data_IF_281643581544
#
_entry.id   IF_281643581544
#
_cell.length_a   1.000
_cell.length_b   1.000
_cell.length_c   1.000
_cell.angle_alpha   90.00
_cell.angle_beta   90.00
_cell.angle_gamma   90.00
#
_symmetry.space_group_name_H-M   'P 1'
#
loop_
_entity.id
_entity.type
_entity.pdbx_description
1 polymer ?
#
# COMPACT_ATOMS: atom_id res chain seq x y z
N UNK A 1 30.45 -38.92 67.72
CA UNK A 1 30.10 -37.17 67.72
C UNK A 1 29.97 -36.67 66.15
N UNK A 2 31.30 -37.07 65.60
CA UNK A 2 31.33 -36.70 64.19
C UNK A 2 30.50 -36.54 62.89
N UNK A 3 30.37 -37.91 63.40
CA UNK A 3 29.66 -38.92 61.67
C UNK A 3 28.42 -38.34 62.04
N UNK A 4 27.80 -37.87 62.55
CA UNK A 4 26.25 -37.27 62.97
C UNK A 4 25.99 -35.62 62.59
N UNK A 5 27.40 -35.49 62.47
CA UNK A 5 27.78 -33.88 61.96
C UNK A 5 27.76 -33.91 60.13
N UNK A 6 28.56 -34.93 59.60
CA UNK A 6 28.74 -34.86 58.39
C UNK A 6 27.27 -35.36 57.54
N UNK A 7 26.52 -36.16 58.32
CA UNK A 7 25.19 -36.64 57.35
C UNK A 7 24.38 -35.87 57.62
N UNK A 8 24.19 -34.57 58.41
CA UNK A 8 23.38 -33.39 58.49
C UNK A 8 23.77 -32.91 57.60
N UNK A 9 24.69 -32.37 57.49
CA UNK A 9 25.58 -31.56 56.08
C UNK A 9 25.23 -32.07 54.69
N UNK A 10 25.47 -33.19 54.67
CA UNK A 10 24.49 -34.63 53.20
C UNK A 10 23.14 -33.80 53.02
N UNK A 11 22.66 -33.99 54.13
CA UNK A 11 20.79 -34.02 53.87
C UNK A 11 20.50 -32.14 53.73
N UNK A 12 21.38 -31.74 54.19
CA UNK A 12 20.77 -29.82 54.00
C UNK A 12 21.19 -29.71 52.81
N UNK A 13 22.31 -30.21 51.80
CA UNK A 13 22.90 -29.79 50.44
C UNK A 13 21.82 -30.80 49.59
N UNK A 14 21.58 -32.10 50.02
CA UNK A 14 20.39 -32.54 49.05
C UNK A 14 18.81 -31.49 49.24
N UNK A 15 18.55 -30.93 50.34
CA UNK A 15 17.83 -30.25 50.69
C UNK A 15 17.40 -29.09 49.45
N UNK A 16 18.91 -28.25 49.71
CA UNK A 16 19.01 -27.43 48.85
C UNK A 16 19.60 -26.76 47.62
N UNK A 17 19.84 -28.14 47.11
CA UNK A 17 19.99 -28.64 45.41
C UNK A 17 18.62 -29.12 44.85
N UNK A 18 17.58 -29.89 45.58
CA UNK A 18 16.38 -30.05 45.37
C UNK A 18 15.04 -28.89 45.13
N UNK A 19 15.42 -27.69 46.10
CA UNK A 19 14.85 -26.48 46.29
C UNK A 19 15.17 -25.37 44.82
N UNK A 20 16.42 -25.36 44.91
CA UNK A 20 17.21 -24.70 43.38
C UNK A 20 16.62 -25.42 42.03
N UNK A 21 16.81 -26.39 42.30
CA UNK A 21 16.09 -27.05 40.78
C UNK A 21 14.61 -27.24 40.51
N UNK A 22 13.74 -27.23 41.27
CA UNK A 22 12.27 -27.22 42.03
C UNK A 22 11.78 -25.77 41.25
N UNK A 23 13.21 -24.56 41.63
CA UNK A 23 12.34 -23.14 41.68
C UNK A 23 12.94 -22.86 39.70
N UNK A 24 14.19 -23.14 39.03
CA UNK A 24 14.94 -23.27 37.84
C UNK A 24 13.61 -23.89 36.86
N UNK A 25 12.93 -24.82 37.18
CA UNK A 25 12.07 -25.85 36.86
C UNK A 25 10.26 -25.06 36.71
N UNK A 26 9.95 -24.02 37.49
CA UNK A 26 9.03 -23.77 37.99
C UNK A 26 8.99 -22.28 36.90
N UNK A 27 10.13 -21.64 37.21
CA UNK A 27 10.45 -20.38 35.88
C UNK A 27 10.88 -20.66 34.75
N UNK A 28 11.35 -21.75 34.33
CA UNK A 28 11.53 -22.12 32.94
C UNK A 28 9.75 -22.32 32.12
N UNK A 29 9.16 -23.05 33.30
CA UNK A 29 7.41 -23.17 32.88
C UNK A 29 6.80 -21.73 32.63
N UNK A 30 7.10 -20.77 33.75
CA UNK A 30 6.04 -19.90 33.32
C UNK A 30 6.63 -18.88 32.03
N UNK A 31 8.03 -19.00 31.53
CA UNK A 31 8.51 -18.50 30.36
C UNK A 31 7.69 -18.97 29.14
N UNK A 32 7.91 -20.18 29.36
CA UNK A 32 7.29 -21.27 28.02
C UNK A 32 5.81 -20.75 28.15
N UNK A 33 4.94 -20.66 28.99
CA UNK A 33 3.19 -20.43 28.97
C UNK A 33 3.12 -18.88 28.66
N UNK A 34 4.47 -17.66 28.94
CA UNK A 34 4.20 -16.34 28.60
C UNK A 34 4.37 -16.20 27.27
N UNK A 35 5.59 -17.25 26.70
CA UNK A 35 5.66 -17.48 25.23
C UNK A 35 5.17 -17.62 24.35
N UNK A 36 4.28 -18.78 24.69
CA UNK A 36 3.30 -19.69 24.13
C UNK A 36 2.18 -18.69 24.07
N UNK A 37 1.47 -18.39 24.94
CA UNK A 37 0.19 -17.20 25.52
C UNK A 37 0.14 -16.24 24.09
N UNK A 38 1.83 -15.69 24.57
CA UNK A 38 1.95 -14.40 24.13
C UNK A 38 1.95 -14.62 22.14
N UNK A 39 2.50 -15.31 21.84
CA UNK A 39 3.10 -15.76 21.03
C UNK A 39 1.88 -15.92 19.69
N UNK A 40 0.40 -16.92 20.29
CA UNK A 40 -0.70 -17.10 20.51
C UNK A 40 -1.98 -16.29 19.64
N UNK A 41 -1.37 -15.60 21.29
CA UNK A 41 -2.07 -13.74 21.02
C UNK A 41 -1.90 -12.57 19.82
N UNK A 42 -0.70 -13.08 19.68
CA UNK A 42 -0.06 -11.98 18.99
C UNK A 42 -0.40 -12.17 16.97
N UNK A 43 -0.11 -13.99 17.07
CA UNK A 43 -0.65 -14.63 15.43
C UNK A 43 -2.13 -13.75 15.53
N UNK A 44 -3.32 -14.12 16.09
CA UNK A 44 -4.56 -14.33 16.26
C UNK A 44 -5.18 -12.97 16.14
N UNK A 45 -4.50 -12.25 17.32
CA UNK A 45 -5.07 -10.26 17.56
C UNK A 45 -4.40 -10.59 16.29
N UNK A 46 -2.91 -10.51 15.88
CA UNK A 46 -2.45 -9.43 14.57
C UNK A 46 -2.93 -9.61 13.20
N UNK A 47 -4.01 -11.36 13.19
CA UNK A 47 -4.83 -11.26 11.88
C UNK A 47 -6.12 -10.95 11.88
N UNK A 48 -6.77 -10.92 13.11
CA UNK A 48 -7.78 -10.37 13.76
C UNK A 48 -8.36 -8.49 13.25
N UNK A 49 -6.65 -7.79 13.79
CA UNK A 49 -7.01 -6.47 13.88
C UNK A 49 -6.29 -6.34 12.41
N UNK A 50 -5.88 -6.75 11.52
CA UNK A 50 -5.27 -6.70 10.37
C UNK A 50 -6.65 -7.04 8.85
N UNK A 51 -7.52 -7.86 9.83
CA UNK A 51 -8.66 -8.17 8.98
C UNK A 51 -9.41 -6.91 9.32
N UNK A 52 -9.95 -6.64 10.56
CA UNK A 52 -11.28 -5.41 10.81
C UNK A 52 -10.17 -3.78 10.45
N UNK A 53 -9.05 -4.36 10.44
CA UNK A 53 -8.34 -2.85 9.73
C UNK A 53 -8.72 -3.07 8.41
N UNK A 54 -8.72 -3.41 7.75
CA UNK A 54 -8.98 -3.94 6.23
C UNK A 54 -10.54 -3.69 5.72
N UNK A 55 -11.22 -4.09 6.71
CA UNK A 55 -12.81 -3.74 6.30
C UNK A 55 -13.25 -2.86 7.11
N UNK A 56 -12.77 -1.99 7.91
CA UNK A 56 -13.37 -0.85 8.32
C UNK A 56 -13.75 -0.81 10.03
N UNK A 57 -13.91 -2.09 10.37
CA UNK A 57 -15.11 -2.01 11.05
C UNK A 57 -14.39 -1.59 12.71
N UNK A 58 -13.34 -1.27 13.09
CA UNK A 58 -12.69 -1.60 14.34
C UNK A 58 -12.91 -0.32 15.01
N UNK A 59 -12.95 -0.64 16.31
CA UNK A 59 -13.44 1.13 17.38
C UNK A 59 -12.20 1.51 18.03
N UNK A 60 -11.00 0.57 17.86
CA UNK A 60 -9.65 1.03 17.89
C UNK A 60 -8.70 1.21 16.75
N UNK A 61 -8.87 0.92 15.27
CA UNK A 61 -8.55 1.85 14.47
C UNK A 61 -7.82 3.58 14.27
N UNK A 62 -8.95 4.05 14.66
CA UNK A 62 -8.36 5.51 15.06
C UNK A 62 -7.39 5.97 15.75
N UNK A 63 -6.95 4.82 17.00
CA UNK A 63 -5.81 5.06 17.88
C UNK A 63 -4.79 4.76 17.16
N UNK A 64 -4.78 3.84 15.93
CA UNK A 64 -3.82 3.03 15.34
C UNK A 64 -3.33 3.75 14.06
N UNK A 65 -4.15 5.12 14.01
CA UNK A 65 -4.70 5.97 12.65
C UNK A 65 -3.79 6.77 12.26
N UNK A 66 -2.23 6.31 12.07
CA UNK A 66 -1.17 7.07 11.62
C UNK A 66 -0.95 7.66 10.15
N UNK A 67 -1.78 9.10 9.78
CA UNK A 67 -1.61 9.73 8.32
C UNK A 67 -1.07 8.60 7.59
N UNK A 68 0.29 8.45 7.67
CA UNK A 68 1.35 7.56 6.82
C UNK A 68 0.45 6.46 6.82
N UNK A 69 -0.29 5.39 7.18
CA UNK A 69 -1.31 4.69 6.29
C UNK A 69 -2.17 4.36 5.34
N UNK A 70 -2.20 5.76 5.35
CA UNK A 70 -3.14 6.32 4.08
C UNK A 70 -1.85 5.96 3.00
N UNK A 71 -0.93 6.40 2.71
CA UNK A 71 0.14 6.31 1.74
C UNK A 71 0.29 4.31 1.68
N UNK A 72 0.41 3.67 2.71
CA UNK A 72 0.45 2.54 2.50
C UNK A 72 -0.62 1.35 2.38
N UNK A 73 -1.90 2.18 2.22
CA UNK A 73 -3.33 1.17 1.98
C UNK A 73 -3.72 1.69 0.10
N UNK A 74 -3.54 3.18 0.32
CA UNK A 74 -3.20 3.34 -1.59
C UNK A 74 -2.35 2.68 -2.43
N UNK A 75 -1.00 2.29 -2.30
CA UNK A 75 0.21 1.27 -3.00
C UNK A 75 -0.26 0.05 -2.71
N UNK A 76 -0.67 -0.36 -1.59
CA UNK A 76 -1.64 -1.62 -1.13
C UNK A 76 -2.59 -2.19 -2.28
N UNK A 77 -3.62 -1.01 -2.21
CA UNK A 77 -4.83 -0.88 -3.66
C UNK A 77 -4.10 -0.71 -4.69
N UNK A 78 -3.28 -0.13 -5.56
CA UNK A 78 -2.64 0.09 -6.57
C UNK A 78 -1.94 -1.50 -7.00
N UNK A 79 -1.17 -1.79 -6.31
CA UNK A 79 -0.71 -3.54 -6.51
C UNK A 79 -1.57 -4.58 -6.50
N UNK A 80 -2.68 -4.42 -5.88
CA UNK A 80 -3.93 -5.52 -6.45
C UNK A 80 -4.26 -6.58 -7.59
N UNK A 81 -4.51 -7.77 -7.24
CA UNK A 81 -5.14 -8.24 -8.26
C UNK A 81 -6.06 -7.85 -8.98
N UNK A 82 -7.38 -7.18 -8.00
CA UNK A 82 -8.40 -6.81 -8.37
C UNK A 82 -8.43 -5.63 -9.05
N UNK A 83 -8.80 -5.46 -10.29
CA UNK A 83 -9.51 -4.36 -10.92
C UNK A 83 -10.03 -3.25 -9.83
N UNK A 84 -10.94 -3.98 -9.50
CA UNK A 84 -11.75 -2.18 -8.78
C UNK A 84 -10.89 -1.96 -7.56
N UNK A 85 -10.20 -2.98 -6.84
CA UNK A 85 -8.99 -2.28 -5.49
C UNK A 85 -8.05 -1.53 -6.42
N UNK A 86 -7.48 -1.64 -7.73
CA UNK A 86 -6.63 -0.67 -7.91
C UNK A 86 -7.44 0.70 -8.74
N UNK A 87 -8.53 0.29 -8.76
CA UNK A 87 -9.28 1.64 -9.54
C UNK A 87 -9.62 2.14 -8.01
N UNK A 88 -10.04 2.05 -6.85
CA UNK A 88 -10.02 2.96 -5.68
C UNK A 88 -8.53 3.55 -5.35
N UNK A 89 -7.60 2.78 -5.46
CA UNK A 89 -6.23 2.88 -5.28
C UNK A 89 -5.72 4.23 -6.24
N UNK A 90 -6.27 4.52 -7.01
CA UNK A 90 -6.26 5.55 -8.26
C UNK A 90 -7.22 6.82 -7.98
N UNK A 91 -8.31 6.45 -7.66
CA UNK A 91 -9.25 7.59 -6.62
C UNK A 91 -8.52 7.82 -5.29
N UNK A 92 -8.23 7.19 -4.09
CA UNK A 92 -7.54 7.71 -3.46
C UNK A 92 -5.91 8.61 -3.77
N UNK A 93 -5.27 8.56 -5.11
CA UNK A 93 -4.41 9.47 -5.32
C UNK A 93 -4.49 11.14 -5.12
N UNK A 94 -5.81 10.80 -6.25
CA UNK A 94 -6.26 12.06 -5.90
C UNK A 94 -7.12 13.16 -4.94
N UNK A 95 -7.67 12.03 -4.06
CA UNK A 95 -7.85 12.60 -2.78
C UNK A 95 -6.90 12.71 -1.80
N UNK A 96 -5.66 11.85 -1.80
CA UNK A 96 -4.03 12.40 -1.21
C UNK A 96 -3.75 13.30 -1.52
N UNK A 97 -4.18 14.15 -2.92
CA UNK A 97 -3.19 14.63 -3.36
C UNK A 97 -1.60 14.72 -3.74
N UNK A 98 -2.08 13.36 -4.52
CA UNK A 98 -0.41 12.34 -4.68
C UNK A 98 -0.12 12.59 -5.51
N UNK A 99 -0.52 13.00 -7.04
CA UNK A 99 -0.06 12.66 -8.47
C UNK A 99 0.80 12.85 -8.83
N UNK A 100 1.29 11.48 -9.26
CA UNK A 100 2.73 11.73 -9.67
C UNK A 100 2.66 11.50 -11.23
N UNK A 101 3.20 11.76 -12.25
CA UNK A 101 2.77 11.95 -14.01
C UNK A 101 3.59 10.57 -14.44
N UNK A 102 5.15 10.44 -13.72
CA UNK A 102 5.55 9.08 -14.51
C UNK A 102 5.17 7.78 -13.89
N UNK A 103 5.07 7.84 -12.52
CA UNK A 103 3.93 6.89 -12.17
C UNK A 103 2.54 5.84 -12.68
N UNK A 104 1.95 7.20 -13.36
CA UNK A 104 0.71 7.27 -14.19
C UNK A 104 0.86 6.85 -15.31
N UNK A 105 1.80 7.29 -16.01
CA UNK A 105 2.53 6.26 -17.27
C UNK A 105 2.84 5.06 -17.13
N UNK A 106 3.81 4.67 -16.21
CA UNK A 106 4.27 3.73 -16.24
C UNK A 106 2.89 2.93 -16.01
N UNK A 107 2.18 2.75 -14.73
CA UNK A 107 1.10 1.74 -14.65
C UNK A 107 0.01 2.24 -16.02
N UNK A 108 -0.17 3.05 -16.87
CA UNK A 108 -1.18 3.38 -17.47
C UNK A 108 -0.49 2.24 -18.59
N UNK A 109 0.60 1.72 -19.01
CA UNK A 109 0.98 0.98 -20.02
C UNK A 109 1.02 -0.99 -19.24
N UNK A 110 0.89 -1.10 -18.00
CA UNK A 110 0.32 -2.05 -17.19
C UNK A 110 -0.52 -2.46 -17.20
N UNK A 111 -2.27 -1.50 -17.24
CA UNK A 111 -2.89 -1.52 -17.02
C UNK A 111 -3.60 -2.68 -18.30
N UNK A 112 -4.55 -2.99 -17.76
CA UNK A 112 -5.55 -4.21 -19.17
C UNK A 112 -6.90 -3.42 -19.40
N UNK A 113 -7.33 -3.00 -18.02
CA UNK A 113 -8.90 -2.58 -18.10
C UNK A 113 -8.84 -0.78 -19.19
N UNK A 114 -9.94 -0.94 -20.05
CA UNK A 114 -9.70 0.28 -20.78
C UNK A 114 -10.39 1.23 -19.38
N UNK A 115 -11.37 0.63 -18.90
CA UNK A 115 -11.97 1.84 -17.81
C UNK A 115 -10.19 2.36 -16.84
N UNK A 116 -9.90 1.80 -16.08
CA UNK A 116 -8.54 2.00 -15.41
C UNK A 116 -7.96 3.01 -16.05
N UNK A 117 -7.49 2.68 -17.41
CA UNK A 117 -6.49 3.09 -18.45
C UNK A 117 -7.12 4.91 -18.75
N UNK A 118 -8.34 4.57 -18.96
CA UNK A 118 -8.90 5.62 -19.26
C UNK A 118 -9.03 6.92 -18.00
N UNK A 119 -9.09 6.01 -16.75
CA UNK A 119 -8.74 6.35 -15.11
C UNK A 119 -7.64 7.49 -14.70
N UNK A 120 -6.60 6.79 -15.23
CA UNK A 120 -5.36 7.40 -15.69
C UNK A 120 -5.23 8.32 -15.78
N UNK A 121 -5.67 8.94 -17.04
CA UNK A 121 -5.01 9.37 -17.88
C UNK A 121 -6.61 10.66 -17.50
N UNK A 122 -7.75 10.74 -16.78
CA UNK A 122 -8.31 11.30 -16.15
C UNK A 122 -7.81 12.19 -15.11
N UNK A 123 -6.95 11.24 -14.51
CA UNK A 123 -6.21 11.91 -13.02
C UNK A 123 -4.58 12.65 -13.66
N UNK A 124 -4.27 12.50 -14.91
CA UNK A 124 -3.48 13.28 -14.95
C UNK A 124 -3.43 14.84 -15.35
N UNK A 125 -4.75 14.76 -15.75
CA UNK A 125 -5.69 16.00 -16.04
C UNK A 125 -6.00 16.94 -14.85
N UNK A 126 -5.40 16.48 -13.73
CA UNK A 126 -4.99 17.67 -12.30
C UNK A 126 -4.00 17.75 -11.74
N UNK A 127 -2.93 16.80 -12.63
CA UNK A 127 -1.39 17.58 -11.96
C UNK A 127 -1.49 18.58 -11.98
N UNK A 128 -0.13 19.26 -10.75
CA UNK A 128 0.02 20.45 -10.44
C UNK A 128 1.00 20.91 -11.94
N UNK A 129 2.56 19.64 -12.28
CA UNK A 129 2.68 19.95 -13.35
C UNK A 129 1.99 19.87 -14.48
N UNK A 130 1.73 21.03 -14.93
CA UNK A 130 0.84 21.47 -16.37
C UNK A 130 1.41 20.71 -17.41
N UNK A 131 2.76 21.12 -17.69
CA UNK A 131 3.78 20.71 -18.65
C UNK A 131 3.68 19.12 -18.55
N UNK A 132 4.27 18.48 -17.62
CA UNK A 132 4.93 17.28 -18.20
C UNK A 132 3.25 16.30 -18.13
N UNK A 133 2.63 16.41 -17.69
CA UNK A 133 0.95 15.77 -17.84
C UNK A 133 0.42 16.19 -18.81
N UNK A 134 0.83 17.43 -19.31
CA UNK A 134 0.47 17.95 -20.92
C UNK A 134 1.18 16.31 -21.94
N UNK A 135 2.34 16.86 -22.06
CA UNK A 135 3.38 15.81 -22.86
C UNK A 135 3.25 14.66 -22.39
N UNK A 136 2.69 14.12 -20.94
CA UNK A 136 2.75 12.78 -21.08
C UNK A 136 1.20 12.39 -21.82
N UNK A 137 0.27 13.23 -21.53
CA UNK A 137 -0.78 13.01 -22.60
C UNK A 137 -0.72 13.10 -24.44
N UNK A 138 -0.46 13.96 -24.49
CA UNK A 138 0.30 13.94 -25.88
C UNK A 138 0.78 12.76 -26.64
N UNK A 139 1.56 12.17 -25.88
CA UNK A 139 2.06 11.07 -26.02
C UNK A 139 2.05 9.73 -26.46
N UNK A 140 0.82 9.87 -25.17
CA UNK A 140 -0.27 8.45 -25.33
C UNK A 140 -1.10 8.48 -26.96
N UNK A 141 -1.77 9.84 -26.96
CA UNK A 141 -3.02 10.09 -28.20
C UNK A 141 -2.98 9.34 -29.27
N UNK A 142 -1.93 9.13 -29.95
CA UNK A 142 -1.84 8.28 -31.04
C UNK A 142 -1.96 6.67 -30.61
N UNK A 143 -1.45 6.19 -29.99
CA UNK A 143 -1.73 4.79 -29.46
C UNK A 143 -3.45 4.62 -28.84
N UNK A 144 -3.67 5.73 -28.46
CA UNK A 144 -4.89 5.30 -27.27
C UNK A 144 -6.23 4.76 -28.33
N UNK A 145 -7.12 3.95 -27.67
CA UNK A 145 -8.28 3.92 -28.12
C UNK A 145 -9.21 4.94 -27.92
N UNK A 146 -10.21 5.13 -29.42
CA UNK A 146 -10.86 6.19 -29.21
C UNK A 146 -12.03 7.03 -28.48
N UNK A 147 -12.43 5.94 -27.25
CA UNK A 147 -12.41 6.21 -25.62
C UNK A 147 -11.47 7.08 -25.03
N UNK A 148 -10.53 6.62 -24.95
CA UNK A 148 -8.91 7.51 -24.39
C UNK A 148 -8.41 8.27 -25.21
N UNK A 149 -8.66 8.46 -26.02
CA UNK A 149 -8.36 9.77 -27.03
C UNK A 149 -9.09 11.07 -26.40
N UNK A 150 -10.67 10.87 -26.43
CA UNK A 150 -11.77 11.42 -25.78
C UNK A 150 -11.63 12.26 -24.64
N UNK A 151 -10.83 11.45 -23.59
CA UNK A 151 -10.40 11.55 -22.42
C UNK A 151 -9.08 12.55 -22.16
N UNK A 152 -8.33 11.79 -23.10
CA UNK A 152 -6.92 12.82 -23.42
C UNK A 152 -7.07 14.47 -23.71
N UNK A 153 -8.10 14.84 -24.68
CA UNK A 153 -8.31 16.01 -24.82
C UNK A 153 -8.74 16.66 -24.04
N UNK A 154 -10.09 15.97 -23.13
CA UNK A 154 -10.89 16.89 -21.79
C UNK A 154 -9.65 17.04 -21.34
N UNK A 155 -8.52 16.34 -20.54
CA UNK A 155 -7.66 16.06 -19.89
C UNK A 155 -6.63 17.45 -19.89
N UNK A 156 -5.92 17.50 -21.12
CA UNK A 156 -5.31 18.93 -21.79
C UNK A 156 -6.12 19.78 -21.52
N UNK A 157 -7.42 19.87 -22.13
CA UNK A 157 -8.36 21.45 -21.71
C UNK A 157 -8.53 21.67 -20.04
N UNK A 158 -8.58 20.26 -19.55
CA UNK A 158 -8.78 21.08 -18.04
C UNK A 158 -7.34 21.64 -17.68
N UNK A 159 -6.21 20.89 -18.05
CA UNK A 159 -4.99 21.55 -17.26
C UNK A 159 -4.53 22.69 -17.80
N UNK A 160 -4.70 23.34 -19.37
CA UNK A 160 -4.74 24.27 -20.15
C UNK A 160 -5.20 24.34 -21.19
N UNK A 161 -6.00 25.65 -21.38
CA UNK A 161 -6.63 25.96 -22.40
C UNK A 161 -6.04 26.52 -24.07
N UNK A 162 -4.77 26.80 -23.00
CA UNK A 162 -3.71 27.67 -24.37
C UNK A 162 -2.98 26.08 -25.15
N UNK A 163 -2.93 24.95 -24.34
CA UNK A 163 -2.05 23.86 -24.50
C UNK A 163 -3.16 22.84 -25.37
N UNK A 164 -4.27 22.84 -24.71
CA UNK A 164 -5.73 22.21 -25.94
C UNK A 164 -5.10 22.78 -27.22
N UNK A 165 -5.35 24.22 -27.71
CA UNK A 165 -5.67 24.84 -28.73
C UNK A 165 -4.36 24.57 -29.80
N UNK A 166 -2.95 24.61 -29.13
CA UNK A 166 -1.82 24.15 -29.63
C UNK A 166 -1.52 22.72 -30.07
N UNK A 167 -2.20 21.77 -29.31
CA UNK A 167 -2.29 20.67 -29.60
C UNK A 167 -3.55 20.17 -30.51
N UNK A 168 -4.54 21.01 -30.63
CA UNK A 168 -5.72 20.42 -31.65
C UNK A 168 -5.41 21.00 -32.99
N UNK A 169 -4.71 22.48 -32.90
CA UNK A 169 -3.56 23.05 -34.48
C UNK A 169 -2.32 21.73 -34.84
N UNK A 170 -1.62 20.57 -34.10
CA UNK A 170 -0.68 20.28 -34.45
C UNK A 170 -1.71 19.34 -35.15
N UNK A 171 -2.31 18.44 -34.50
CA UNK A 171 -3.13 17.37 -34.69
C UNK A 171 -3.73 17.77 -36.32
N UNK A 172 -4.39 18.47 -36.30
CA UNK A 172 -5.14 19.37 -37.74
C UNK A 172 -3.80 19.25 -38.79
N UNK A 173 -2.59 19.81 -38.47
CA UNK A 173 -1.27 19.66 -39.47
C UNK A 173 -0.84 18.58 -39.76
N UNK A 174 -0.66 17.19 -38.74
CA UNK A 174 -0.52 16.11 -39.09
C UNK A 174 -1.35 15.40 -40.44
N UNK A 175 -2.62 15.48 -40.27
CA UNK A 175 -3.55 15.33 -40.72
C UNK A 175 -4.04 15.48 -42.27
N UNK A 176 -3.14 16.87 -42.16
CA UNK A 176 -3.19 17.68 -43.89
C UNK A 176 -2.01 16.90 -44.71
N UNK A 177 -0.79 16.56 -43.86
CA UNK A 177 0.35 16.27 -44.65
C UNK A 177 0.01 14.91 -44.88
N UNK A 178 -0.35 13.87 -44.75
CA UNK A 178 -0.99 12.95 -45.02
C UNK A 178 -2.11 12.51 -45.57
N UNK A 179 -2.81 13.83 -46.33
CA UNK A 179 -3.62 13.95 -47.57
C UNK A 179 -3.28 14.49 -48.67
N UNK A 180 -2.25 15.07 -48.68
CA UNK A 180 -1.31 15.13 -49.78
C UNK A 180 -0.66 14.31 -50.56
N UNK A 181 -1.35 13.71 -52.46
CA UNK A 181 -0.71 12.91 -52.69
C UNK A 181 0.82 13.18 -53.62
#
# INVERSE_FOLDING_TARGET
MLEKIIDINSIIRRLTARTRHAKAVISLACVLVIGVSGFGLGQVGGRALMKDFLTGGGRLVPLLYRPSFQHLTTAAMLGSADELQRLAGYYALLEGDSIDIDFLKERYGMERSIVTRRTIVWLMGFSRDVRSAVDACAGLYESAPPGIRKEILRSIKRLDRASYRDFMENLGKGARRQRQP
#
